data_IF_450428369012
#
_entry.id   IF_450428369012
#
_cell.length_a   1.000
_cell.length_b   1.000
_cell.length_c   1.000
_cell.angle_alpha   90.00
_cell.angle_beta   90.00
_cell.angle_gamma   90.00
#
_symmetry.space_group_name_H-M   'P 1'
#
loop_
_entity.id
_entity.type
_entity.pdbx_description
1 polymer ?
#
# COMPACT_ATOMS: atom_id res chain seq x y z
N UNK A 1 -21.64 30.82 -4.07
CA UNK A 1 -21.43 29.94 -3.17
C UNK A 1 -20.57 30.40 -1.89
N UNK A 2 -20.80 29.43 -1.09
CA UNK A 2 -20.25 29.17 0.72
C UNK A 2 -18.31 29.03 0.15
N UNK A 3 -17.65 29.74 0.61
CA UNK A 3 -16.08 29.39 0.36
C UNK A 3 -15.66 28.76 1.88
N UNK A 4 -14.99 27.63 1.28
CA UNK A 4 -13.97 26.99 2.59
C UNK A 4 -12.92 26.87 2.69
N UNK A 5 -11.62 27.33 3.63
CA UNK A 5 -10.59 27.32 3.74
C UNK A 5 -9.74 26.70 4.48
N UNK A 6 -8.63 25.67 4.31
CA UNK A 6 -8.27 24.91 4.25
C UNK A 6 -6.51 25.39 4.19
N UNK A 7 -5.28 25.30 5.06
CA UNK A 7 -3.91 24.70 5.03
C UNK A 7 -3.60 23.41 4.74
N UNK A 8 -2.85 23.53 3.37
CA UNK A 8 -2.09 22.12 2.78
C UNK A 8 -1.02 21.88 3.50
N UNK A 9 -1.00 21.22 4.41
CA UNK A 9 0.78 20.78 5.34
C UNK A 9 1.63 19.85 4.45
N UNK A 10 2.72 19.71 4.54
CA UNK A 10 3.90 19.25 3.74
C UNK A 10 3.64 17.74 3.31
N UNK A 11 2.86 16.92 4.63
CA UNK A 11 2.38 15.70 4.35
C UNK A 11 1.17 15.78 3.25
N UNK A 12 0.60 16.39 2.72
CA UNK A 12 -0.79 16.34 1.72
C UNK A 12 -1.67 15.96 2.54
N UNK A 13 -2.05 16.43 3.98
CA UNK A 13 -3.35 16.58 4.68
C UNK A 13 -3.85 18.04 4.15
N UNK A 14 -4.81 18.32 4.51
CA UNK A 14 -5.86 19.29 4.45
C UNK A 14 -6.24 20.38 6.19
N UNK A 15 -5.52 20.89 7.02
CA UNK A 15 -6.25 21.73 8.31
C UNK A 15 -7.25 22.61 7.66
N UNK A 16 -8.85 22.50 8.06
CA UNK A 16 -9.35 23.71 7.97
C UNK A 16 -9.14 24.51 9.44
N UNK A 17 -8.77 25.76 8.34
CA UNK A 17 -8.96 27.17 9.34
C UNK A 17 -9.82 27.52 10.32
N UNK A 18 -11.37 27.27 10.25
CA UNK A 18 -12.34 27.14 11.35
C UNK A 18 -12.32 26.65 12.61
N UNK A 19 -11.86 24.99 12.24
CA UNK A 19 -12.28 24.48 13.47
C UNK A 19 -10.86 23.44 13.41
N UNK A 20 -10.04 23.62 12.65
CA UNK A 20 -8.75 22.68 13.14
C UNK A 20 -8.81 21.33 12.71
N UNK A 21 -10.09 20.86 12.35
CA UNK A 21 -10.33 19.76 11.55
C UNK A 21 -9.11 19.36 10.88
N UNK A 22 -8.61 18.19 10.29
CA UNK A 22 -7.90 17.25 9.58
C UNK A 22 -8.40 16.53 8.96
N UNK A 23 -8.32 16.65 7.38
CA UNK A 23 -8.45 15.37 6.54
C UNK A 23 -6.97 15.46 5.61
N UNK A 24 -7.02 13.99 5.44
CA UNK A 24 -6.20 13.36 5.05
C UNK A 24 -6.10 13.29 2.99
N UNK A 25 -7.00 14.05 2.76
CA UNK A 25 -7.41 14.03 0.92
C UNK A 25 -7.95 15.22 0.84
N UNK A 26 -7.62 15.92 -0.37
CA UNK A 26 -8.78 16.84 -1.05
C UNK A 26 -10.15 16.47 -1.45
N UNK A 27 -10.21 14.97 -1.68
CA UNK A 27 -11.65 14.61 -1.75
C UNK A 27 -12.73 14.30 -0.58
N UNK A 28 -11.79 13.84 1.21
CA UNK A 28 -12.08 14.15 2.00
C UNK A 28 -13.12 15.07 2.38
N UNK A 29 -11.93 16.28 2.26
CA UNK A 29 -12.14 17.89 2.58
C UNK A 29 -13.47 18.40 1.33
N UNK A 30 -13.58 17.88 0.20
CA UNK A 30 -14.02 19.12 -1.14
C UNK A 30 -15.53 18.24 -0.32
N UNK A 31 -16.00 16.54 0.29
CA UNK A 31 -17.20 16.27 0.59
C UNK A 31 -17.65 16.43 1.76
N UNK A 32 -17.04 17.40 3.02
CA UNK A 32 -17.00 17.73 4.34
C UNK A 32 -17.70 19.25 3.66
N UNK A 33 -17.08 19.87 2.66
CA UNK A 33 -17.26 21.49 2.84
C UNK A 33 -18.67 21.44 1.99
N UNK A 34 -19.05 20.23 0.69
CA UNK A 34 -20.10 19.84 0.17
C UNK A 34 -21.53 19.82 0.90
N UNK A 35 -21.12 18.62 2.35
CA UNK A 35 -22.00 18.26 3.46
C UNK A 35 -22.50 20.02 3.46
N UNK A 36 -21.77 20.33 4.10
CA UNK A 36 -22.51 21.58 5.09
C UNK A 36 -22.89 22.67 4.14
N UNK A 37 -22.91 22.58 3.18
CA UNK A 37 -23.98 23.05 2.11
C UNK A 37 -25.25 22.60 1.93
N UNK A 38 -25.15 21.54 1.77
CA UNK A 38 -26.02 20.67 0.85
C UNK A 38 -25.98 19.01 2.22
N UNK A 39 -26.48 18.78 2.63
CA UNK A 39 -26.69 17.49 3.90
C UNK A 39 -26.99 16.33 3.17
N UNK A 40 -27.72 16.13 1.90
CA UNK A 40 -27.86 14.78 0.77
C UNK A 40 -26.29 14.54 0.29
N UNK A 41 -25.59 15.69 -0.05
CA UNK A 41 -24.99 15.54 -0.98
C UNK A 41 -24.02 14.32 -0.41
N UNK A 42 -23.93 13.55 -1.34
CA UNK A 42 -22.97 12.39 -0.50
C UNK A 42 -21.65 11.91 -1.28
N UNK A 43 -21.23 12.55 -2.07
CA UNK A 43 -19.75 12.36 -2.50
C UNK A 43 -19.09 14.29 -3.31
N UNK A 44 -17.92 14.09 -2.97
CA UNK A 44 -17.17 15.17 -4.14
C UNK A 44 -15.98 14.67 -4.83
N UNK A 45 -15.78 15.48 -5.81
CA UNK A 45 -14.55 15.49 -6.53
C UNK A 45 -13.23 16.26 -6.07
N UNK A 46 -12.39 16.27 -5.03
CA UNK A 46 -11.66 16.95 -4.58
C UNK A 46 -10.93 17.41 -5.52
N UNK A 47 -10.40 17.09 -6.67
CA UNK A 47 -9.49 17.21 -7.85
C UNK A 47 -10.23 18.44 -8.74
N UNK A 48 -11.05 18.45 -8.90
CA UNK A 48 -12.35 19.20 -9.79
C UNK A 48 -12.71 20.38 -9.07
N UNK A 49 -12.73 20.45 -7.78
CA UNK A 49 -13.13 21.26 -6.89
C UNK A 49 -12.16 21.91 -6.09
N UNK A 50 -11.19 21.49 -5.56
CA UNK A 50 -10.75 22.24 -4.52
C UNK A 50 -9.60 23.27 -5.26
N UNK A 51 -9.13 24.35 -4.83
CA UNK A 51 -8.05 25.16 -5.07
C UNK A 51 -6.69 25.36 -4.80
N UNK A 52 -5.63 25.36 -5.04
CA UNK A 52 -4.55 25.93 -4.93
C UNK A 52 -4.13 27.16 -5.24
N UNK A 53 -3.64 28.05 -4.47
CA UNK A 53 -3.28 29.39 -5.44
C UNK A 53 -4.05 30.05 -6.13
N UNK A 54 -5.30 29.81 -6.22
CA UNK A 54 -6.46 30.02 -7.54
C UNK A 54 -6.17 28.65 -8.46
N UNK A 55 -6.00 28.26 -8.91
CA UNK A 55 -5.82 27.14 -9.95
C UNK A 55 -6.46 25.84 -9.00
N UNK A 56 -6.78 24.81 -10.27
CA UNK A 56 -7.67 23.73 -9.88
C UNK A 56 -6.39 22.65 -9.29
N UNK A 57 -6.60 21.47 -8.52
CA UNK A 57 -5.78 20.92 -7.93
C UNK A 57 -5.50 19.78 -9.68
N UNK A 58 -6.48 19.59 -10.04
CA UNK A 58 -6.60 18.86 -11.47
C UNK A 58 -5.38 19.43 -12.77
N UNK A 59 -4.89 20.46 -12.50
CA UNK A 59 -4.33 21.54 -13.49
C UNK A 59 -2.94 21.26 -12.91
N UNK A 60 -2.25 21.49 -11.64
CA UNK A 60 -1.25 21.37 -10.74
C UNK A 60 -0.57 19.64 -11.55
N UNK A 61 -1.71 18.47 -10.94
CA UNK A 61 -1.71 17.02 -11.58
C UNK A 61 -1.31 16.82 -13.04
N UNK A 62 -2.10 17.54 -14.13
CA UNK A 62 -1.44 17.92 -15.12
C UNK A 62 -0.06 18.69 -15.73
N UNK A 63 -0.12 19.86 -15.43
CA UNK A 63 1.49 19.81 -15.23
C UNK A 63 2.60 19.40 -14.63
N UNK A 64 2.62 18.58 -13.99
CA UNK A 64 3.54 18.11 -12.99
C UNK A 64 3.59 16.60 -14.61
N UNK A 65 2.47 16.05 -14.74
CA UNK A 65 2.26 14.83 -15.75
C UNK A 65 3.45 15.30 -16.96
N UNK A 66 2.94 16.19 -17.29
CA UNK A 66 3.71 16.72 -18.47
C UNK A 66 5.35 16.92 -18.41
N UNK A 67 5.79 17.58 -17.14
CA UNK A 67 7.37 17.58 -17.08
C UNK A 67 7.92 16.59 -16.89
N UNK A 68 6.91 15.70 -16.21
CA UNK A 68 7.88 13.82 -16.12
C UNK A 68 7.76 13.20 -16.98
N UNK A 69 6.82 13.23 -18.19
CA UNK A 69 6.52 12.24 -19.17
C UNK A 69 6.22 13.04 -20.04
N UNK A 70 7.37 13.21 -21.18
CA UNK A 70 7.34 14.00 -22.11
C UNK A 70 7.17 13.67 -23.34
N UNK A 71 6.65 12.29 -23.41
CA UNK A 71 6.52 11.08 -24.61
C UNK A 71 5.28 10.85 -24.46
N UNK A 72 3.87 11.51 -23.76
CA UNK A 72 2.73 11.30 -23.88
C UNK A 72 2.13 12.30 -24.78
N UNK A 73 0.99 11.54 -25.70
CA UNK A 73 0.51 12.61 -26.65
C UNK A 73 -0.57 13.47 -25.44
N UNK A 74 -0.90 14.98 -25.78
CA UNK A 74 -1.98 15.34 -25.00
C UNK A 74 -3.25 14.61 -25.14
N UNK A 75 -3.93 14.37 -23.93
CA UNK A 75 -5.35 14.21 -23.97
C UNK A 75 -5.52 15.14 -25.17
N UNK A 76 -6.47 14.81 -26.02
CA UNK A 76 -8.01 15.19 -26.93
C UNK A 76 -8.83 15.45 -25.65
N UNK A 77 -8.84 16.78 -25.61
CA UNK A 77 -9.62 17.89 -24.86
C UNK A 77 -11.03 16.46 -24.72
N UNK A 78 -10.93 15.94 -23.62
CA UNK A 78 -11.86 15.32 -23.07
C UNK A 78 -13.10 16.52 -22.61
N UNK A 79 -14.10 16.06 -23.32
CA UNK A 79 -15.33 16.35 -23.39
C UNK A 79 -15.69 16.94 -22.02
N UNK A 80 -15.77 18.46 -22.06
CA UNK A 80 -16.40 18.77 -20.72
C UNK A 80 -17.59 18.31 -20.35
N UNK A 81 -18.39 17.09 -20.04
CA UNK A 81 -19.32 16.78 -19.80
C UNK A 81 -19.75 17.75 -18.64
N UNK A 82 -20.30 18.46 -19.42
CA UNK A 82 -21.22 19.98 -19.00
C UNK A 82 -22.51 18.93 -18.80
N UNK A 83 -22.23 18.33 -17.19
CA UNK A 83 -23.69 17.93 -16.85
C UNK A 83 -24.36 18.46 -15.90
N UNK A 84 -25.24 19.31 -17.09
CA UNK A 84 -26.28 20.09 -15.71
C UNK A 84 -27.13 19.12 -15.11
N UNK A 85 -26.90 19.27 -13.61
CA UNK A 85 -27.23 19.10 -12.87
C UNK A 85 -29.17 19.15 -12.51
N UNK A 86 -29.68 18.60 -14.09
CA UNK A 86 -31.13 18.80 -13.99
C UNK A 86 -31.55 17.65 -12.48
N UNK A 87 -32.35 18.45 -11.70
CA UNK A 87 -33.50 18.25 -10.29
C UNK A 87 -34.53 17.21 -11.21
N UNK A 88 -34.25 16.19 -10.64
CA UNK A 88 -35.41 15.50 -10.61
C UNK A 88 -36.35 15.61 -9.50
N UNK A 89 -37.34 15.95 -9.06
CA UNK A 89 -38.17 15.63 -8.20
C UNK A 89 -38.32 14.36 -7.25
N UNK A 90 -37.77 14.17 -5.98
CA UNK A 90 -38.10 13.23 -5.51
C UNK A 90 -40.02 12.56 -4.82
N UNK A 91 -40.11 11.63 -5.53
CA UNK A 91 -41.91 11.32 -5.23
C UNK A 91 -42.14 10.86 -3.86
N UNK A 92 -42.91 11.22 -3.07
CA UNK A 92 -43.56 11.25 -1.80
C UNK A 92 -43.81 9.35 -1.85
N UNK A 93 -43.36 8.63 -0.91
CA UNK A 93 -43.83 7.76 -0.39
C UNK A 93 -44.15 7.62 1.35
N UNK A 94 -45.40 7.81 1.80
CA UNK A 94 -46.11 7.59 2.62
C UNK A 94 -45.87 7.01 4.14
N UNK A 95 -45.85 7.80 5.01
CA UNK A 95 -45.77 6.88 6.31
C UNK A 95 -46.73 5.91 6.58
N UNK A 96 -46.62 4.41 7.45
CA UNK A 96 -47.49 3.77 8.14
C UNK A 96 -46.74 3.48 9.58
N UNK A 97 -47.54 3.65 10.77
CA UNK A 97 -46.44 4.01 12.05
C UNK A 97 -46.46 2.67 12.63
N UNK A 98 -46.18 2.39 13.49
CA UNK A 98 -46.41 1.83 14.89
C UNK A 98 -46.16 2.28 16.07
N UNK A 99 -46.46 2.91 17.32
CA UNK A 99 -46.30 3.18 18.59
C UNK A 99 -44.89 2.54 19.27
N UNK A 100 -44.12 2.71 20.55
CA UNK A 100 -43.63 2.01 21.21
C UNK A 100 -42.71 2.99 22.08
N UNK A 101 -43.10 3.60 23.26
CA UNK A 101 -42.65 4.60 24.07
C UNK A 101 -41.89 4.18 25.11
N UNK A 102 -40.70 4.98 25.22
CA UNK A 102 -39.50 5.05 26.54
C UNK A 102 -38.53 4.46 27.02
N UNK A 103 -37.93 5.09 27.54
CA UNK A 103 -37.57 6.40 28.71
C UNK A 103 -36.36 6.79 28.92
N UNK A 104 -35.72 8.35 28.61
CA UNK A 104 -34.48 8.81 28.86
C UNK A 104 -34.56 8.90 29.82
N UNK A 105 -32.72 9.16 30.66
CA UNK A 105 -32.85 9.88 31.50
C UNK A 105 -32.19 11.26 31.46
N UNK A 106 -32.24 12.34 32.00
CA UNK A 106 -31.39 13.53 31.89
C UNK A 106 -30.15 14.00 32.79
N UNK A 107 -29.45 15.43 32.66
CA UNK A 107 -27.84 14.94 33.31
C UNK A 107 -28.14 15.39 34.54
N UNK A 108 -26.69 15.51 35.13
CA UNK A 108 -25.99 16.23 36.45
C UNK A 108 -24.83 16.91 35.80
N UNK A 109 -24.97 18.12 36.13
CA UNK A 109 -24.01 19.28 36.32
C UNK A 109 -23.42 19.32 37.73
N UNK A 110 -22.32 20.19 37.82
CA UNK A 110 -20.29 20.37 37.87
C UNK A 110 -20.00 20.46 38.92
N UNK A 111 -18.84 20.48 39.14
CA UNK A 111 -17.96 20.94 40.30
C UNK A 111 -16.99 21.74 40.08
N UNK A 112 -16.40 23.01 40.57
CA UNK A 112 -15.32 23.57 40.01
C UNK A 112 -13.80 23.38 40.47
N UNK A 113 -13.14 24.26 39.75
CA UNK A 113 -11.46 24.78 40.07
C UNK A 113 -10.82 24.95 41.66
N UNK A 114 -9.81 24.85 41.39
CA UNK A 114 -8.49 25.69 41.29
C UNK A 114 -7.26 25.53 42.07
N UNK A 115 -5.91 26.51 42.10
CA UNK A 115 -4.94 27.15 40.59
C UNK A 115 -4.06 26.41 40.70
N UNK A 116 -2.75 26.83 39.95
CA UNK A 116 -1.56 27.66 39.93
C UNK A 116 -0.36 27.43 38.48
N UNK A 117 0.02 28.54 38.23
CA UNK A 117 0.88 29.55 36.96
C UNK A 117 2.08 28.81 36.93
N UNK A 118 3.07 29.01 36.03
CA UNK A 118 3.31 29.16 34.88
C UNK A 118 4.80 29.37 34.30
N UNK A 119 5.00 28.98 32.88
CA UNK A 119 6.62 28.80 32.78
C UNK A 119 6.78 28.68 31.51
N UNK A 120 6.88 29.86 30.99
CA UNK A 120 8.27 30.52 29.39
C UNK A 120 9.19 29.65 29.16
N UNK A 121 9.19 28.84 27.57
CA UNK A 121 10.01 28.26 27.39
C UNK A 121 10.27 27.71 25.44
N UNK A 122 10.67 28.62 24.62
CA UNK A 122 11.14 28.21 23.27
C UNK A 122 11.24 26.73 23.23
N UNK A 123 10.32 25.95 21.72
CA UNK A 123 10.43 25.22 21.22
C UNK A 123 11.19 24.89 20.55
N UNK A 124 12.86 24.84 20.34
CA UNK A 124 13.61 24.76 19.26
C UNK A 124 13.35 23.31 18.80
N UNK A 125 13.35 22.65 17.63
CA UNK A 125 13.07 20.96 17.34
C UNK A 125 13.95 19.85 17.86
N UNK A 126 13.62 19.28 18.52
CA UNK A 126 14.73 18.14 19.07
C UNK A 126 14.19 16.95 18.01
N UNK A 127 15.02 16.44 17.67
CA UNK A 127 14.90 15.05 16.96
C UNK A 127 15.51 14.03 18.43
N UNK A 128 14.74 12.77 18.62
CA UNK A 128 14.91 12.10 19.58
C UNK A 128 16.34 11.38 19.53
N UNK A 129 16.60 11.73 20.76
CA UNK A 129 18.59 11.25 21.22
C UNK A 129 18.56 9.45 21.23
N UNK A 130 19.92 9.00 20.15
CA UNK A 130 20.28 7.89 20.18
C UNK A 130 20.20 7.48 21.96
N UNK A 131 19.56 6.45 22.22
CA UNK A 131 19.57 5.53 23.82
C UNK A 131 20.47 4.76 23.36
N UNK A 132 21.63 4.88 24.97
CA UNK A 132 22.77 4.18 25.14
C UNK A 132 22.87 2.63 24.59
N UNK A 133 23.87 1.96 24.44
CA UNK A 133 24.42 0.75 23.73
C UNK A 133 24.09 0.06 24.78
N UNK A 134 23.36 -1.28 24.53
CA UNK A 134 23.52 -2.61 25.69
C UNK A 134 21.77 -3.40 26.37
N UNK A 135 20.90 -2.41 25.59
CA UNK A 135 19.98 -3.48 25.98
C UNK A 135 19.97 -4.42 24.81
N UNK A 136 20.01 -5.24 24.31
CA UNK A 136 19.42 -6.30 23.53
C UNK A 136 18.09 -6.12 23.55
N UNK A 137 17.16 -5.93 22.75
CA UNK A 137 15.43 -5.63 22.20
C UNK A 137 15.23 -7.27 22.61
N UNK A 138 14.37 -7.61 23.50
CA UNK A 138 13.70 -9.07 24.05
C UNK A 138 12.61 -9.10 22.50
N UNK A 139 13.49 -9.80 21.02
CA UNK A 139 12.04 -9.45 19.89
C UNK A 139 11.08 -10.42 20.34
N UNK A 140 9.69 -9.88 20.90
CA UNK A 140 8.59 -11.35 20.93
C UNK A 140 8.43 -11.55 19.70
N UNK A 141 8.15 -12.58 18.70
CA UNK A 141 7.59 -12.84 18.31
C UNK A 141 5.95 -12.19 17.69
N UNK A 142 6.00 -11.17 16.57
CA UNK A 142 4.94 -10.51 16.23
C UNK A 142 3.77 -11.86 15.61
N UNK A 143 2.54 -11.51 16.46
CA UNK A 143 1.43 -12.41 16.01
C UNK A 143 0.71 -11.20 14.84
N UNK A 144 0.28 -11.90 13.61
CA UNK A 144 -0.44 -11.14 13.08
C UNK A 144 -2.17 -10.91 13.78
N UNK A 145 -2.74 -10.17 13.48
CA UNK A 145 -3.71 -9.74 14.57
C UNK A 145 -4.99 -9.52 13.31
N UNK A 146 -6.15 -10.46 13.62
CA UNK A 146 -7.31 -10.11 12.65
C UNK A 146 -7.74 -8.49 12.34
N UNK A 147 -8.08 -7.91 11.68
CA UNK A 147 -8.64 -6.55 10.79
C UNK A 147 -9.43 -6.63 11.90
N UNK A 148 -10.82 -6.95 12.17
CA UNK A 148 -12.03 -6.96 13.16
C UNK A 148 -11.60 -6.44 14.80
N UNK A 149 -10.13 -6.57 14.81
CA UNK A 149 -9.34 -5.69 16.57
C UNK A 149 -8.83 -5.09 16.20
N UNK A 150 -8.42 -4.09 15.17
CA UNK A 150 -7.80 -2.95 14.66
C UNK A 150 -8.79 -1.53 15.92
N UNK A 151 -9.69 -1.66 14.96
CA UNK A 151 -10.72 -0.49 14.98
C UNK A 151 -10.33 0.55 14.30
N UNK A 152 -11.01 2.15 14.88
CA UNK A 152 -10.50 3.41 14.59
C UNK A 152 -8.59 3.63 14.60
N UNK A 153 -8.46 4.11 13.50
CA UNK A 153 -7.07 4.52 13.54
C UNK A 153 -6.84 5.72 15.10
N UNK A 154 -5.76 4.62 15.32
CA UNK A 154 -5.13 5.53 17.34
C UNK A 154 -3.67 5.76 16.46
N UNK A 155 -3.21 6.46 17.24
CA UNK A 155 -1.80 7.01 17.13
C UNK A 155 -0.60 6.75 17.58
N UNK A 156 -1.45 5.74 18.88
CA UNK A 156 -0.76 4.76 20.13
C UNK A 156 -0.36 3.65 19.59
N UNK A 157 -1.10 3.21 18.47
CA UNK A 157 -1.00 1.78 17.94
C UNK A 157 0.24 1.77 16.99
N UNK A 158 1.54 0.78 17.34
CA UNK A 158 2.37 0.35 16.99
C UNK A 158 1.83 0.72 15.21
N UNK A 159 3.07 1.32 14.51
CA UNK A 159 2.83 1.24 13.13
C UNK A 159 3.21 0.22 12.65
N UNK A 160 3.66 -0.83 13.27
CA UNK A 160 4.13 -2.43 12.69
C UNK A 160 3.70 -3.10 13.31
N UNK A 161 2.49 -3.18 13.49
CA UNK A 161 1.15 -4.04 13.90
C UNK A 161 1.35 -4.96 12.45
N UNK A 162 0.90 -6.20 12.74
CA UNK A 162 0.58 -7.03 11.45
C UNK A 162 -0.60 -7.64 11.10
N UNK A 163 -0.93 -7.44 10.11
CA UNK A 163 -2.50 -7.75 10.22
C UNK A 163 -2.87 -8.89 9.02
N UNK A 164 -4.03 -9.86 9.40
CA UNK A 164 -3.95 -11.19 8.70
C UNK A 164 -4.58 -10.26 7.57
N UNK A 165 -4.78 -11.14 6.14
CA UNK A 165 -5.06 -10.82 4.85
C UNK A 165 -6.48 -11.49 5.00
N UNK A 166 -7.48 -11.09 4.14
CA UNK A 166 -8.52 -11.48 4.35
C UNK A 166 -8.87 -12.05 2.76
N UNK A 167 -9.58 -12.97 2.34
CA UNK A 167 -10.67 -13.16 0.83
C UNK A 167 -11.55 -12.29 1.17
N UNK A 168 -11.93 -11.69 -0.47
CA UNK A 168 -13.03 -10.88 -0.51
C UNK A 168 -14.31 -11.62 -0.15
N UNK A 169 -14.62 -13.01 -0.77
CA UNK A 169 -15.62 -13.44 0.05
C UNK A 169 -15.70 -13.63 1.73
N UNK A 170 -15.13 -13.24 2.25
CA UNK A 170 -15.12 -13.46 3.66
C UNK A 170 -15.71 -12.06 3.82
N UNK A 171 -15.97 -10.88 3.46
CA UNK A 171 -16.82 -9.83 3.68
C UNK A 171 -17.80 -9.93 2.82
N UNK A 172 -18.50 -10.62 1.85
CA UNK A 172 -19.33 -10.75 0.94
C UNK A 172 -19.13 -9.65 0.07
N UNK A 173 -18.12 -9.53 -0.49
CA UNK A 173 -17.58 -8.65 -1.99
C UNK A 173 -16.93 -9.29 -2.62
N UNK A 174 -16.30 -9.16 -3.96
CA UNK A 174 -15.83 -9.58 -5.16
C UNK A 174 -14.92 -8.82 -5.12
N UNK A 175 -13.48 -9.37 -5.79
CA UNK A 175 -12.58 -8.42 -6.42
C UNK A 175 -12.71 -7.52 -6.93
N UNK A 176 -12.38 -6.45 -7.42
CA UNK A 176 -13.37 -5.33 -8.34
C UNK A 176 -12.31 -5.35 -9.21
N UNK A 177 -11.48 -5.88 -9.52
CA UNK A 177 -10.48 -5.96 -10.57
C UNK A 177 -9.81 -7.57 -11.43
N UNK A 178 -9.33 -7.62 -12.07
CA UNK A 178 -8.36 -8.88 -12.78
C UNK A 178 -7.13 -8.34 -12.37
N UNK A 179 -6.77 -9.30 -12.27
CA UNK A 179 -4.91 -9.26 -12.21
C UNK A 179 -4.21 -10.40 -13.20
N UNK A 180 -3.79 -9.97 -13.50
CA UNK A 180 -2.28 -10.86 -14.67
C UNK A 180 -1.24 -10.79 -14.57
N UNK A 181 -0.33 -11.55 -14.24
CA UNK A 181 1.33 -11.14 -14.27
C UNK A 181 1.80 -12.12 -15.13
N UNK A 182 3.07 -11.68 -15.62
CA UNK A 182 4.12 -12.50 -16.52
C UNK A 182 4.47 -13.38 -15.60
N UNK A 183 5.00 -14.64 -16.25
CA UNK A 183 5.66 -15.64 -15.52
C UNK A 183 7.37 -15.12 -15.35
N UNK A 184 7.88 -14.06 -15.77
CA UNK A 184 9.30 -13.77 -16.55
C UNK A 184 9.34 -12.54 -15.21
N UNK A 185 8.20 -11.89 -14.86
CA UNK A 185 8.48 -11.09 -14.07
C UNK A 185 8.47 -11.82 -11.98
N UNK A 186 7.26 -12.76 -12.07
CA UNK A 186 7.36 -13.63 -11.03
C UNK A 186 8.89 -14.18 -11.12
N UNK A 187 9.39 -14.82 -11.94
CA UNK A 187 10.69 -15.04 -11.59
C UNK A 187 12.06 -13.85 -11.11
N UNK A 188 11.46 -12.73 -11.62
CA UNK A 188 12.39 -11.88 -11.83
C UNK A 188 12.38 -11.48 -9.57
N UNK A 189 10.63 -11.73 -9.13
CA UNK A 189 10.83 -11.28 -8.22
C UNK A 189 11.21 -12.55 -7.13
N UNK A 190 11.36 -13.55 -7.18
CA UNK A 190 11.72 -14.27 -6.47
C UNK A 190 13.60 -15.09 -6.63
N UNK A 191 14.04 -15.10 -7.53
CA UNK A 191 15.23 -14.42 -7.60
C UNK A 191 15.38 -13.35 -6.75
N UNK A 192 15.17 -12.31 -7.14
CA UNK A 192 15.64 -11.04 -5.84
C UNK A 192 15.35 -11.20 -4.53
N UNK A 193 14.27 -12.15 -4.10
CA UNK A 193 13.96 -12.70 -2.72
C UNK A 193 14.98 -13.59 -2.24
N UNK A 194 15.85 -14.46 -3.25
CA UNK A 194 16.51 -15.20 -2.46
C UNK A 194 17.88 -15.14 -2.43
N UNK A 195 18.80 -13.80 -2.93
CA UNK A 195 19.67 -13.46 -3.11
C UNK A 195 19.95 -12.89 -1.47
N UNK A 196 19.50 -12.55 -0.77
CA UNK A 196 19.26 -11.46 0.68
C UNK A 196 18.47 -12.57 1.75
N UNK A 197 18.72 -12.23 2.79
CA UNK A 197 18.07 -12.89 3.84
C UNK A 197 17.20 -11.76 4.70
N UNK A 198 17.39 -10.28 3.56
CA UNK A 198 16.45 -9.53 4.56
C UNK A 198 15.48 -8.98 3.29
N UNK A 199 14.63 -8.17 3.64
CA UNK A 199 13.32 -7.99 3.44
C UNK A 199 14.33 -6.96 1.52
N UNK A 200 13.62 -7.25 0.61
CA UNK A 200 13.74 -6.85 -0.85
C UNK A 200 12.25 -5.99 -1.06
N UNK A 201 12.85 -4.89 -2.00
CA UNK A 201 11.58 -3.87 -2.44
C UNK A 201 11.90 -4.14 -4.32
N UNK A 202 10.90 -2.86 -4.66
CA UNK A 202 10.58 -3.16 -6.25
C UNK A 202 9.96 -2.51 -6.73
N UNK A 203 9.42 -2.25 -7.90
CA UNK A 203 8.51 -1.68 -8.78
C UNK A 203 7.59 -2.49 -9.57
N UNK A 204 6.33 -2.77 -10.36
CA UNK A 204 5.85 -3.72 -10.55
C UNK A 204 5.66 -2.80 -12.02
N UNK A 205 5.79 -2.83 -13.32
CA UNK A 205 5.22 -2.32 -14.41
C UNK A 205 4.17 -3.19 -15.13
N UNK A 206 2.78 -2.36 -15.64
CA UNK A 206 2.09 -3.30 -16.58
C UNK A 206 1.50 -2.24 -17.68
N UNK A 207 0.30 -2.41 -17.88
CA UNK A 207 -1.19 -2.14 -18.51
C UNK A 207 -2.09 -2.03 -17.50
N UNK A 208 -2.92 -1.19 -17.34
CA UNK A 208 -4.47 -1.28 -16.59
C UNK A 208 -5.26 -1.40 -18.05
N UNK A 209 -6.39 -1.89 -17.96
CA UNK A 209 -7.58 -2.03 -19.36
C UNK A 209 -8.92 -1.96 -18.70
N UNK A 210 -9.17 -0.45 -19.36
CA UNK A 210 -10.56 -0.12 -18.41
C UNK A 210 -11.24 -0.47 -18.70
N UNK A 211 -11.65 -0.99 -19.69
CA UNK A 211 -12.85 -1.97 -20.39
C UNK A 211 -13.01 -3.54 -19.83
N UNK A 212 -12.16 -4.14 -19.56
CA UNK A 212 -12.18 -5.06 -19.20
C UNK A 212 -11.72 -5.35 -17.40
N UNK A 213 -11.17 -4.58 -16.69
CA UNK A 213 -10.87 -3.41 -15.41
C UNK A 213 -9.64 -5.15 -15.25
N UNK A 214 -9.09 -4.94 -16.36
CA UNK A 214 -7.88 -5.79 -16.39
C UNK A 214 -6.53 -4.98 -15.75
N UNK A 215 -5.71 -5.46 -14.62
CA UNK A 215 -4.39 -4.76 -14.53
C UNK A 215 -3.03 -5.93 -14.66
N UNK A 216 -2.39 -6.10 -16.19
CA UNK A 216 -1.87 -6.63 -16.64
C UNK A 216 -0.23 -6.40 -16.53
N UNK A 217 0.42 -7.09 -14.97
CA UNK A 217 1.96 -7.07 -14.95
C UNK A 217 3.36 -7.17 -15.58
N UNK A 218 4.02 -6.68 -16.55
CA UNK A 218 4.75 -7.09 -17.23
C UNK A 218 5.97 -7.12 -17.10
N UNK A 219 6.94 -5.95 -16.37
CA UNK A 219 7.73 -6.01 -15.85
C UNK A 219 7.80 -6.00 -14.14
N UNK A 220 8.97 -6.35 -13.72
CA UNK A 220 9.80 -5.93 -12.50
C UNK A 220 10.64 -4.97 -12.08
N UNK A 221 11.23 -4.34 -11.38
CA UNK A 221 12.08 -3.30 -11.75
C UNK A 221 12.53 -3.63 -9.71
N UNK A 222 13.47 -4.56 -10.11
CA UNK A 222 14.13 -4.82 -8.33
C UNK A 222 14.83 -3.56 -8.61
N UNK A 223 14.40 -2.96 -6.33
CA UNK A 223 15.03 -1.81 -6.12
C UNK A 223 17.26 -2.50 -5.37
N UNK A 224 17.94 -2.37 -6.38
CA UNK A 224 19.28 -2.53 -5.46
C UNK A 224 19.57 -1.30 -4.18
N UNK A 225 18.49 -1.86 -3.23
CA UNK A 225 19.19 -2.05 -1.49
C UNK A 225 18.66 -2.20 -1.02
N UNK A 226 19.54 -2.23 0.36
CA UNK A 226 19.34 -3.19 1.60
C UNK A 226 18.76 -2.21 2.56
N UNK A 227 17.49 -2.79 2.84
CA UNK A 227 16.53 -3.25 3.84
C UNK A 227 16.93 -3.53 5.22
N UNK A 228 18.50 -3.49 5.70
CA UNK A 228 18.44 -4.83 6.55
C UNK A 228 19.22 -4.06 7.78
N UNK A 229 18.47 -3.76 8.77
CA UNK A 229 19.45 -2.95 10.16
C UNK A 229 19.20 -5.25 10.63
N UNK A 230 20.49 -5.31 10.76
CA UNK A 230 20.99 -6.95 10.73
C UNK A 230 20.07 -7.68 12.47
N UNK A 231 20.20 -6.38 13.35
CA UNK A 231 18.99 -6.50 14.63
C UNK A 231 18.29 -6.44 14.57
N UNK A 232 17.42 -5.72 13.53
CA UNK A 232 15.97 -5.99 12.95
C UNK A 232 15.12 -6.66 12.38
N UNK A 233 16.39 -7.64 11.05
CA UNK A 233 15.98 -8.09 10.41
C UNK A 233 15.27 -9.17 11.03
N UNK A 234 15.79 -10.03 11.32
CA UNK A 234 14.99 -11.02 12.31
C UNK A 234 13.70 -10.85 12.96
N UNK A 235 13.52 -9.52 13.30
CA UNK A 235 12.11 -9.45 13.86
C UNK A 235 11.22 -8.67 12.96
N UNK A 236 11.55 -8.63 11.69
CA UNK A 236 10.92 -8.45 10.44
C UNK A 236 10.36 -9.60 9.71
N UNK A 237 11.44 -10.46 9.18
CA UNK A 237 11.76 -11.83 9.11
C UNK A 237 11.34 -12.85 9.75
N UNK A 238 11.35 -12.96 10.69
CA UNK A 238 9.98 -13.99 12.20
C UNK A 238 8.50 -14.15 11.91
N UNK A 239 8.17 -13.08 11.71
CA UNK A 239 6.61 -12.98 11.56
C UNK A 239 5.92 -13.39 9.52
N UNK A 240 7.43 -13.17 9.01
CA UNK A 240 6.91 -13.48 7.23
C UNK A 240 7.67 -15.25 7.32
N UNK A 241 6.80 -15.81 7.32
CA UNK A 241 6.46 -17.06 7.21
C UNK A 241 7.86 -18.16 7.81
N UNK A 242 7.41 -19.20 9.17
CA UNK A 242 8.59 -19.43 9.59
C UNK A 242 9.05 -21.12 9.41
N UNK A 243 9.26 -20.69 8.24
CA UNK A 243 9.94 -21.90 7.11
C UNK A 243 9.04 -22.45 6.11
N UNK A 244 9.04 -21.86 4.85
CA UNK A 244 8.83 -23.20 3.61
C UNK A 244 9.16 -24.14 3.55
N UNK A 245 8.46 -25.22 3.70
CA UNK A 245 9.25 -26.26 3.82
C UNK A 245 9.45 -26.81 2.51
N UNK A 246 8.58 -26.07 1.54
CA UNK A 246 8.98 -26.42 -0.19
C UNK A 246 9.89 -25.46 -0.69
N UNK A 247 10.20 -26.16 -1.63
CA UNK A 247 11.11 -25.59 -2.43
C UNK A 247 10.13 -24.33 -3.71
N UNK A 248 9.41 -24.40 -3.88
CA UNK A 248 8.58 -23.20 -4.62
C UNK A 248 8.34 -22.08 -3.24
N UNK A 249 8.77 -20.83 -3.71
CA UNK A 249 8.07 -19.75 -2.86
C UNK A 249 6.43 -19.10 -2.96
N UNK A 250 5.82 -18.77 -2.14
CA UNK A 250 4.50 -18.56 -2.17
C UNK A 250 4.91 -16.87 -2.43
N UNK A 251 4.11 -16.69 -3.67
CA UNK A 251 3.83 -15.07 -4.06
C UNK A 251 2.31 -14.72 -3.48
N UNK A 252 1.72 -14.20 -2.45
CA UNK A 252 0.57 -13.68 -2.34
C UNK A 252 0.25 -12.03 -2.31
N UNK A 253 -0.22 -11.15 -3.48
CA UNK A 253 -0.08 -10.41 -3.52
C UNK A 253 -1.55 -9.60 -2.50
N UNK A 254 -1.49 -8.43 -1.96
CA UNK A 254 -2.44 -8.14 -1.22
C UNK A 254 -3.31 -6.68 -2.26
N UNK A 255 -4.33 -6.60 -1.52
CA UNK A 255 -5.27 -5.10 -2.37
C UNK A 255 -4.91 -4.67 -1.03
N UNK A 256 -5.00 -3.07 -0.17
CA UNK A 256 -5.52 -2.52 0.86
C UNK A 256 -6.91 -1.88 0.32
N UNK A 257 -8.16 -2.19 0.75
CA UNK A 257 -9.45 -1.69 0.43
C UNK A 257 -9.45 -0.54 1.11
N UNK A 258 -9.85 0.67 0.76
CA UNK A 258 -10.51 1.69 1.30
C UNK A 258 -11.51 1.42 2.85
N UNK A 259 -11.15 2.00 3.49
CA UNK A 259 -12.33 2.20 4.88
C UNK A 259 -13.61 2.60 4.68
N UNK A 260 -14.64 2.03 5.03
CA UNK A 260 -16.24 2.18 4.69
C UNK A 260 -16.25 3.59 4.70
N UNK A 261 -17.28 4.30 3.93
CA UNK A 261 -17.46 5.80 3.46
C UNK A 261 -17.84 5.81 4.78
N UNK A 262 -18.81 4.96 5.63
CA UNK A 262 -19.37 5.34 7.24
C UNK A 262 -18.55 5.18 8.33
N UNK A 263 -17.02 4.89 7.93
CA UNK A 263 -15.56 5.03 8.88
C UNK A 263 -14.88 5.47 8.15
N UNK A 264 -14.78 6.76 8.20
CA UNK A 264 -12.89 7.26 6.76
C UNK A 264 -11.77 7.05 8.16
N UNK A 265 -12.66 6.91 9.22
CA UNK A 265 -11.02 7.08 9.97
C UNK A 265 -10.84 5.50 10.59
N UNK A 266 -11.31 4.56 9.49
CA UNK A 266 -11.05 3.10 10.35
C UNK A 266 -9.40 2.84 9.49
N UNK A 267 -8.64 1.60 9.25
CA UNK A 267 -7.88 1.30 9.20
C UNK A 267 -8.05 0.67 7.55
N UNK A 268 -7.35 0.86 6.46
CA UNK A 268 -7.19 -0.51 4.95
C UNK A 268 -7.89 -1.61 5.71
N UNK A 269 -8.13 -2.63 4.90
CA UNK A 269 -8.67 -3.99 4.85
C UNK A 269 -7.46 -4.38 4.13
N UNK A 270 -6.65 -5.33 4.59
CA UNK A 270 -5.54 -6.14 3.70
C UNK A 270 -6.50 -7.37 3.02
N UNK A 271 -6.52 -7.38 1.58
CA UNK A 271 -7.28 -8.05 0.95
C UNK A 271 -6.67 -8.96 0.10
N UNK A 272 -6.50 -10.62 0.39
CA UNK A 272 -5.93 -11.06 -1.27
C UNK A 272 -6.63 -10.80 -2.05
N UNK A 273 -5.60 -10.81 -3.08
CA UNK A 273 -5.65 -10.70 -4.62
C UNK A 273 -5.65 -12.09 -5.11
N UNK A 274 -6.11 -12.55 -6.24
CA UNK A 274 -6.79 -13.86 -7.24
C UNK A 274 -5.51 -13.00 -8.50
N UNK A 275 -4.89 -14.16 -8.82
CA UNK A 275 -3.97 -13.55 -9.83
C UNK A 275 -4.17 -14.32 -10.59
N UNK A 276 -4.16 -14.11 -12.11
CA UNK A 276 -3.59 -15.32 -13.61
C UNK A 276 -2.33 -15.21 -13.92
N UNK A 277 -1.90 -16.12 -13.91
CA UNK A 277 -0.22 -16.04 -14.65
C UNK A 277 -0.33 -16.44 -15.99
N UNK A 278 0.42 -15.58 -16.63
CA UNK A 278 0.50 -15.44 -18.22
C UNK A 278 2.02 -16.04 -17.81
N UNK A 279 1.75 -17.69 -18.72
CA UNK A 279 3.11 -17.95 -19.13
C UNK A 279 3.82 -17.54 -20.22
N UNK A 280 5.29 -16.63 -20.38
CA UNK A 280 5.94 -16.44 -20.85
C UNK A 280 6.36 -17.19 -21.85
N UNK A 281 6.64 -17.21 -22.85
CA UNK A 281 7.39 -18.32 -23.87
C UNK A 281 9.22 -18.01 -23.99
N UNK A 282 9.48 -17.40 -23.34
CA UNK A 282 11.03 -16.90 -23.79
C UNK A 282 11.30 -15.82 -22.33
N UNK A 283 12.38 -15.79 -21.70
CA UNK A 283 13.05 -15.16 -21.05
C UNK A 283 13.87 -13.88 -21.70
N UNK A 284 13.31 -12.68 -21.18
CA UNK A 284 13.44 -11.57 -22.02
C UNK A 284 15.03 -11.04 -21.72
N UNK A 285 16.17 -10.62 -22.40
CA UNK A 285 17.05 -9.88 -22.30
C UNK A 285 17.31 -8.94 -21.06
N UNK A 286 16.16 -7.99 -20.94
CA UNK A 286 15.85 -7.20 -20.02
C UNK A 286 15.89 -8.14 -18.45
N UNK A 287 15.07 -8.70 -18.32
CA UNK A 287 15.17 -9.97 -17.11
C UNK A 287 16.39 -10.55 -16.96
N UNK A 288 17.04 -11.03 -17.66
CA UNK A 288 18.46 -11.85 -17.88
C UNK A 288 19.47 -10.57 -17.15
N UNK A 289 19.50 -9.23 -18.08
CA UNK A 289 20.26 -8.23 -17.59
C UNK A 289 20.29 -7.52 -15.73
N UNK A 290 18.64 -7.23 -15.57
CA UNK A 290 18.49 -7.62 -14.09
C UNK A 290 18.82 -8.93 -13.18
N UNK A 291 18.34 -9.84 -13.50
CA UNK A 291 19.36 -10.87 -12.82
C UNK A 291 21.51 -10.40 -12.33
N UNK A 292 21.60 -10.35 -13.42
CA UNK A 292 23.10 -10.92 -13.65
C UNK A 292 23.27 -8.94 -12.92
N UNK A 293 22.48 -7.78 -12.57
CA UNK A 293 22.75 -6.92 -12.00
C UNK A 293 22.57 -6.93 -10.17
N UNK A 294 21.56 -7.62 -10.34
CA UNK A 294 21.11 -8.02 -8.80
C UNK A 294 22.22 -8.77 -8.15
N UNK A 295 23.07 -10.12 -8.93
CA UNK A 295 24.00 -11.04 -8.37
C UNK A 295 25.28 -9.61 -7.97
N UNK A 296 25.58 -8.86 -8.80
CA UNK A 296 26.98 -7.76 -8.74
C UNK A 296 26.67 -6.83 -7.66
N UNK A 297 25.04 -6.60 -7.83
CA UNK A 297 24.84 -5.72 -6.02
C UNK A 297 24.90 -6.43 -5.00
N UNK A 298 24.68 -7.51 -4.95
CA UNK A 298 24.79 -7.85 -3.49
C UNK A 298 25.52 -9.08 -3.31
N UNK A 299 26.99 -8.85 -4.33
CA UNK A 299 28.55 -9.84 -4.09
C UNK A 299 29.09 -9.12 -2.73
N UNK A 300 29.65 -10.05 -2.14
CA UNK A 300 30.13 -9.08 -0.88
C UNK A 300 29.48 -8.75 0.14
N UNK A 301 28.20 -9.00 -0.08
CA UNK A 301 26.86 -8.28 0.94
C UNK A 301 26.87 -9.34 2.27
N UNK A 302 26.87 -8.47 3.07
CA UNK A 302 27.10 -9.22 4.40
C UNK A 302 25.76 -10.10 4.92
N UNK A 303 24.68 -9.65 4.30
CA UNK A 303 23.00 -10.13 4.15
C UNK A 303 23.28 -11.34 2.93
N UNK A 304 23.74 -11.40 1.97
CA UNK A 304 24.04 -12.37 0.95
C UNK A 304 23.54 -13.90 1.40
N UNK A 305 22.67 -14.65 1.06
CA UNK A 305 22.20 -15.92 1.09
C UNK A 305 23.27 -16.55 0.63
N UNK A 306 24.37 -17.51 1.68
CA UNK A 306 25.48 -18.49 1.17
C UNK A 306 24.90 -19.53 0.38
N UNK A 307 24.93 -19.32 -0.73
CA UNK A 307 24.16 -20.60 -1.43
C UNK A 307 24.86 -22.00 -1.84
N UNK A 308 26.11 -21.94 -1.50
CA UNK A 308 27.25 -23.42 -0.99
C UNK A 308 26.14 -23.95 0.04
N UNK A 309 25.74 -23.52 1.39
CA UNK A 309 25.23 -23.77 2.60
C UNK A 309 23.86 -25.07 2.31
N UNK A 310 24.11 -26.08 3.47
CA UNK A 310 22.28 -26.46 3.09
C UNK A 310 21.37 -25.63 3.96
N UNK A 311 20.47 -25.72 3.23
CA UNK A 311 18.71 -25.06 3.30
C UNK A 311 18.28 -26.47 4.01
N UNK A 312 18.17 -27.55 3.33
CA UNK A 312 17.65 -29.11 4.20
C UNK A 312 18.82 -30.22 4.03
N UNK A 313 18.31 -31.22 4.89
CA UNK A 313 18.79 -32.20 5.17
C UNK A 313 20.47 -32.41 3.95
N UNK A 314 19.68 -32.56 2.74
CA UNK A 314 20.88 -32.96 1.35
C UNK A 314 20.40 -32.05 0.18
N UNK A 315 19.83 -30.99 0.65
CA UNK A 315 19.97 -29.42 -0.77
C UNK A 315 20.44 -28.43 -0.21
N UNK A 316 21.35 -27.62 -1.30
CA UNK A 316 21.87 -25.92 -0.40
C UNK A 316 20.86 -25.03 -0.80
N UNK A 317 20.90 -24.01 -0.84
CA UNK A 317 20.88 -22.98 -0.73
C UNK A 317 20.31 -22.60 -2.43
N UNK A 318 21.30 -22.79 -3.17
CA UNK A 318 21.46 -22.96 -4.30
C UNK A 318 20.28 -24.23 -5.06
N UNK A 319 20.27 -24.90 -4.61
CA UNK A 319 18.97 -25.87 -5.56
C UNK A 319 18.01 -25.57 -4.82
N UNK A 320 17.46 -24.89 -3.67
CA UNK A 320 16.58 -24.07 -3.42
C UNK A 320 15.56 -22.98 -4.34
N UNK A 321 16.72 -22.26 -4.66
CA UNK A 321 16.71 -21.63 -6.14
C UNK A 321 16.14 -21.94 -6.90
N UNK A 322 16.98 -22.92 -7.42
CA UNK A 322 16.86 -24.11 -9.00
C UNK A 322 15.06 -24.13 -8.65
N UNK A 323 14.70 -24.82 -7.37
CA UNK A 323 13.95 -25.88 -7.24
C UNK A 323 12.49 -24.71 -7.57
N UNK A 324 12.64 -23.33 -6.61
CA UNK A 324 11.65 -22.28 -7.01
C UNK A 324 11.47 -21.74 -7.91
N UNK A 325 12.51 -21.38 -8.89
CA UNK A 325 12.43 -20.56 -10.67
C UNK A 325 11.83 -21.42 -11.11
N UNK A 326 11.57 -23.00 -11.03
CA UNK A 326 11.49 -24.08 -12.09
C UNK A 326 10.43 -23.68 -12.71
N UNK A 327 9.05 -23.52 -11.67
CA UNK A 327 8.03 -23.47 -12.09
C UNK A 327 7.69 -22.31 -12.56
N UNK A 328 8.17 -21.49 -12.87
CA UNK A 328 8.20 -20.26 -13.21
C UNK A 328 9.39 -19.96 -14.80
N UNK A 329 9.89 -21.44 -14.71
CA UNK A 329 11.19 -20.58 -16.04
C UNK A 329 10.61 -21.20 -17.19
N UNK A 330 10.67 -20.46 -18.29
CA UNK A 330 9.83 -21.13 -19.52
C UNK A 330 10.29 -22.07 -19.95
N UNK A 331 9.42 -22.81 -20.74
CA UNK A 331 10.21 -24.61 -21.63
C UNK A 331 11.60 -24.77 -22.19
N UNK A 332 11.89 -23.92 -22.68
CA UNK A 332 12.78 -23.99 -23.68
C UNK A 332 14.18 -24.22 -23.60
N UNK A 333 15.15 -24.81 -24.13
CA UNK A 333 15.98 -25.66 -23.45
C UNK A 333 17.27 -24.83 -23.56
N UNK A 334 16.91 -23.60 -24.46
CA UNK A 334 17.92 -22.03 -24.75
C UNK A 334 18.33 -21.66 -23.22
N UNK A 335 17.12 -21.50 -22.72
CA UNK A 335 16.86 -20.84 -21.19
C UNK A 335 17.94 -21.58 -19.84
N UNK A 336 17.87 -22.87 -20.01
CA UNK A 336 18.56 -23.63 -19.54
C UNK A 336 19.72 -23.16 -19.11
N UNK A 337 20.51 -22.82 -19.98
CA UNK A 337 22.22 -22.62 -20.31
C UNK A 337 22.05 -21.30 -19.69
N UNK A 338 21.33 -20.12 -20.21
CA UNK A 338 21.70 -19.30 -19.63
C UNK A 338 21.54 -18.85 -17.76
N UNK A 339 20.29 -19.61 -17.32
CA UNK A 339 20.38 -19.83 -16.31
C UNK A 339 21.50 -20.50 -15.13
N UNK A 340 21.76 -21.76 -15.55
CA UNK A 340 23.08 -22.24 -15.60
C UNK A 340 24.13 -21.08 -15.32
N UNK A 341 24.29 -20.34 -15.69
CA UNK A 341 25.16 -19.16 -16.06
C UNK A 341 25.09 -18.44 -15.34
N UNK A 342 24.19 -18.40 -14.70
CA UNK A 342 23.97 -17.06 -13.85
C UNK A 342 23.94 -17.26 -12.07
N UNK A 343 23.87 -18.88 -11.93
CA UNK A 343 23.69 -19.85 -10.91
C UNK A 343 25.40 -19.92 -11.07
N UNK A 344 26.03 -19.78 -11.71
CA UNK A 344 27.51 -20.36 -11.67
C UNK A 344 28.27 -18.65 -11.12
N UNK A 345 27.55 -17.25 -11.39
CA UNK A 345 27.99 -16.44 -10.72
C UNK A 345 27.50 -16.28 -9.04
N UNK A 346 26.43 -17.29 -8.53
CA UNK A 346 26.21 -17.26 -7.27
C UNK A 346 27.19 -18.50 -5.97
N UNK A 347 27.85 -19.00 -7.19
CA UNK A 347 28.61 -20.24 -6.21
C UNK A 347 29.91 -19.51 -5.65
#
# INVERSE_FOLDING_TARGET
GKKFVGDLCPDGTITWQETGQVFNSPSAWATHCKRLVNPAKKSGCGWASVRYKGQKLDQYKAAWLRQHQPNVPPPEESLASEGEEEEMPEEEEEEAGRDGRAPVPEPAAPKKRAPGQPGHGDRTLCFPDLGTPGKRLEVKPRVPVRYCTLGTRDSARNPQTLVEVMSFSAINKFQPFNVAISSNVLLLLDFHSHLTRSEVVGYLGGRWDTNTQLLTVLRAFPCRTRLGDAEAAGAVEEPYYPGNPGLESKIAPFWVMPPPEQRPNDYGIPMEVEVTYIQDGFLTNDVVQEMTLLVEFYKGAPDLVKFQELWSQDQTYLDKLKGSLASRTPKEQSFTHVLEQIYGLLR
#
